data_IF_018840587125
#
_entry.id   IF_018840587125
#
_cell.length_a   1.000
_cell.length_b   1.000
_cell.length_c   1.000
_cell.angle_alpha   90.00
_cell.angle_beta   90.00
_cell.angle_gamma   90.00
#
_symmetry.space_group_name_H-M   'P 1'
#
loop_
_entity.id
_entity.type
_entity.pdbx_description
1 polymer ?
#
# COMPACT_ATOMS: atom_id res chain seq x y z
N UNK A 1 -12.54 44.57 -11.04
CA UNK A 1 -12.17 43.47 -10.71
C UNK A 1 -10.67 43.00 -11.15
N UNK A 2 -9.84 43.27 -12.30
CA UNK A 2 -8.49 42.91 -12.45
C UNK A 2 -7.71 42.27 -11.43
N UNK A 3 -7.89 43.37 -10.25
CA UNK A 3 -6.87 43.40 -9.29
C UNK A 3 -7.06 41.71 -8.37
N UNK A 4 -8.03 40.98 -8.64
CA UNK A 4 -8.23 40.19 -7.73
C UNK A 4 -7.37 39.07 -8.25
N UNK A 5 -7.59 38.70 -9.62
CA UNK A 5 -6.88 37.70 -10.56
C UNK A 5 -5.61 37.80 -10.38
N UNK A 6 -4.65 38.83 -10.81
CA UNK A 6 -3.39 38.70 -10.36
C UNK A 6 -2.60 38.51 -9.04
N UNK A 7 -3.81 38.42 -8.13
CA UNK A 7 -3.12 38.27 -6.07
C UNK A 7 -3.04 36.43 -6.38
N UNK A 8 -3.94 35.92 -6.99
CA UNK A 8 -4.05 34.54 -7.23
C UNK A 8 -2.76 33.84 -7.86
N UNK A 9 -2.40 34.33 -8.62
CA UNK A 9 -1.22 34.17 -9.59
C UNK A 9 0.37 34.13 -8.11
N UNK A 10 0.49 35.01 -7.68
CA UNK A 10 1.26 35.25 -6.78
C UNK A 10 0.84 34.88 -5.49
N UNK A 11 0.40 34.03 -5.09
CA UNK A 11 0.51 33.01 -4.06
C UNK A 11 1.53 32.19 -3.26
N UNK A 12 2.54 32.44 -2.45
CA UNK A 12 3.28 31.65 -2.26
C UNK A 12 3.37 30.68 -2.07
N UNK A 13 4.05 29.75 -3.26
CA UNK A 13 3.59 28.23 -2.55
C UNK A 13 3.88 28.04 -1.04
N UNK A 14 3.09 27.19 -0.44
CA UNK A 14 3.59 26.96 1.21
C UNK A 14 4.74 26.44 0.86
N UNK A 15 6.16 26.40 2.09
CA UNK A 15 7.52 25.91 1.89
C UNK A 15 7.27 24.67 2.11
N UNK A 16 8.03 23.62 1.11
CA UNK A 16 8.17 22.34 1.21
C UNK A 16 8.38 22.12 2.66
N UNK A 17 7.57 21.66 3.35
CA UNK A 17 7.58 20.24 4.80
C UNK A 17 9.19 20.02 4.76
N UNK A 18 9.96 20.24 5.60
CA UNK A 18 11.15 19.53 5.97
C UNK A 18 11.32 18.10 5.88
N UNK A 19 12.25 17.90 5.39
CA UNK A 19 12.95 16.35 4.72
C UNK A 19 12.53 15.76 6.74
N UNK A 20 11.96 14.67 6.86
CA UNK A 20 11.76 13.95 7.90
C UNK A 20 13.63 13.15 8.01
N UNK A 21 13.74 13.32 9.01
CA UNK A 21 14.67 12.59 9.22
C UNK A 21 14.82 10.94 8.68
N UNK A 22 16.05 10.89 8.32
CA UNK A 22 16.11 9.04 7.79
C UNK A 22 15.57 8.05 9.33
N UNK A 23 14.91 7.22 8.77
CA UNK A 23 14.43 5.87 9.60
C UNK A 23 15.78 5.31 9.70
N UNK A 24 16.26 5.07 11.54
CA UNK A 24 17.12 4.02 11.36
C UNK A 24 17.30 2.81 10.88
N UNK A 25 15.93 2.03 10.89
CA UNK A 25 15.29 1.15 10.45
C UNK A 25 16.04 0.52 8.87
N UNK A 26 15.99 1.88 7.90
CA UNK A 26 16.75 1.44 6.49
C UNK A 26 17.72 1.37 6.66
N UNK A 27 18.62 2.50 7.35
CA UNK A 27 19.77 2.05 7.34
C UNK A 27 20.63 0.74 8.04
N UNK A 28 19.73 0.15 9.00
CA UNK A 28 19.98 -0.81 9.70
C UNK A 28 19.69 -2.46 8.93
N UNK A 29 18.70 -2.32 7.73
CA UNK A 29 18.25 -3.64 7.20
C UNK A 29 18.63 -3.18 5.54
N UNK A 30 19.05 -3.37 5.13
CA UNK A 30 20.13 -3.65 3.57
C UNK A 30 18.74 -4.00 2.59
N UNK A 31 17.83 -4.65 2.88
CA UNK A 31 16.63 -5.10 1.96
C UNK A 31 15.64 -3.96 2.15
N UNK A 32 15.40 -3.32 3.61
CA UNK A 32 14.66 -2.42 3.80
C UNK A 32 15.07 -0.97 2.85
N UNK A 33 16.23 -0.88 3.52
CA UNK A 33 16.84 0.40 3.25
C UNK A 33 16.62 0.68 1.41
N UNK A 34 17.32 -0.53 1.08
CA UNK A 34 17.23 -0.97 -0.77
C UNK A 34 15.94 -0.86 -1.39
N UNK A 35 14.17 -1.35 -0.51
CA UNK A 35 13.35 -1.35 -1.16
C UNK A 35 12.73 0.30 -0.86
N UNK A 36 12.84 0.40 0.45
CA UNK A 36 12.41 2.14 0.27
C UNK A 36 13.13 3.23 -0.63
N UNK A 37 14.87 3.24 -1.25
CA UNK A 37 15.15 3.48 -1.97
C UNK A 37 14.45 3.59 -3.33
N UNK A 38 14.01 2.52 -3.83
CA UNK A 38 13.29 2.08 -5.03
C UNK A 38 11.89 2.78 -4.73
N UNK A 39 11.22 2.79 -3.46
CA UNK A 39 9.48 3.12 -3.37
C UNK A 39 9.55 4.55 -3.63
N UNK A 40 11.13 5.56 -2.72
CA UNK A 40 10.71 7.13 -2.84
C UNK A 40 10.41 7.50 -1.74
N UNK A 41 9.91 8.99 -1.78
CA UNK A 41 9.72 9.70 -1.10
C UNK A 41 8.12 9.48 -0.90
N UNK A 42 7.30 8.71 -1.16
CA UNK A 42 6.00 8.46 -1.64
C UNK A 42 5.61 7.75 -0.60
N UNK A 43 6.48 6.59 0.38
CA UNK A 43 6.78 5.67 1.47
C UNK A 43 7.02 6.16 2.57
N UNK A 44 7.32 5.53 3.85
CA UNK A 44 7.21 5.59 4.62
C UNK A 44 6.86 4.53 5.59
N UNK A 45 8.22 3.64 6.56
CA UNK A 45 7.84 2.73 7.45
C UNK A 45 6.79 3.17 8.47
N UNK A 46 5.92 2.73 8.81
CA UNK A 46 4.87 2.85 10.04
C UNK A 46 5.52 2.40 11.61
N UNK A 47 4.63 2.52 12.49
CA UNK A 47 4.89 1.45 13.74
C UNK A 47 5.06 -0.01 13.14
N UNK A 48 6.20 -0.71 13.95
CA UNK A 48 6.06 -2.18 13.99
C UNK A 48 5.09 -2.70 14.74
N UNK A 49 4.52 -3.64 14.36
CA UNK A 49 3.52 -4.54 15.24
C UNK A 49 3.81 -5.84 15.06
N UNK A 50 2.86 -6.88 15.32
CA UNK A 50 3.26 -7.97 15.64
C UNK A 50 3.03 -9.38 13.97
N UNK A 51 2.60 -8.37 12.98
CA UNK A 51 2.46 -8.82 11.44
C UNK A 51 2.96 -7.93 10.83
N UNK A 52 4.45 -7.40 11.44
CA UNK A 52 5.24 -6.73 10.83
C UNK A 52 5.38 -5.53 10.62
N UNK A 53 6.00 -4.89 9.89
CA UNK A 53 6.42 -3.17 9.59
C UNK A 53 5.39 -2.90 8.90
N UNK A 54 3.94 -1.70 8.98
CA UNK A 54 3.17 -1.54 8.17
C UNK A 54 4.04 -0.28 7.34
N UNK A 55 3.49 -0.50 6.08
CA UNK A 55 4.15 0.63 4.99
C UNK A 55 2.95 1.56 4.55
N UNK A 56 3.39 2.74 4.90
CA UNK A 56 2.42 4.25 4.46
C UNK A 56 3.08 4.64 3.68
N UNK A 57 2.02 4.82 2.80
CA UNK A 57 1.90 6.02 1.96
C UNK A 57 1.93 7.37 2.36
N UNK A 58 2.67 8.59 1.70
CA UNK A 58 2.94 9.87 2.09
C UNK A 58 1.80 10.74 1.36
N UNK A 59 1.15 10.86 0.93
CA UNK A 59 0.04 11.89 0.99
C UNK A 59 -0.40 12.63 1.39
N UNK A 60 -0.27 13.53 1.17
CA UNK A 60 -0.83 14.91 1.74
C UNK A 60 -2.24 15.37 1.92
N UNK A 61 -2.77 13.92 1.80
CA UNK A 61 -4.66 13.84 1.97
C UNK A 61 -4.40 12.58 2.89
N UNK A 62 -4.67 13.01 4.53
CA UNK A 62 -3.99 12.03 5.64
C UNK A 62 -5.52 11.05 4.95
N UNK A 63 -5.58 10.46 4.09
CA UNK A 63 -6.45 8.69 3.76
C UNK A 63 -4.90 7.84 3.75
N UNK A 64 -5.28 7.10 4.90
CA UNK A 64 -4.19 5.76 4.78
C UNK A 64 -4.14 4.82 4.06
N UNK A 65 -2.97 4.19 2.98
CA UNK A 65 -3.05 3.54 2.49
C UNK A 65 -4.18 2.74 2.14
N UNK A 66 -4.89 2.86 1.04
CA UNK A 66 -6.08 2.00 0.80
C UNK A 66 -6.51 0.47 1.20
N UNK A 67 -5.19 -0.30 1.23
CA UNK A 67 -5.28 -1.78 1.53
C UNK A 67 -3.34 -1.48 2.33
N UNK A 68 -3.90 -2.04 3.91
CA UNK A 68 -2.89 -2.46 4.10
C UNK A 68 -1.67 -3.44 4.15
N UNK A 69 -0.44 -3.01 3.97
CA UNK A 69 1.07 -4.02 3.71
C UNK A 69 1.62 -3.80 4.88
N UNK A 70 2.51 -5.13 4.77
CA UNK A 70 3.81 -4.89 6.05
C UNK A 70 4.51 -5.81 5.43
N UNK A 71 5.62 -5.41 5.90
CA UNK A 71 6.60 -5.92 5.27
C UNK A 71 7.31 -5.97 6.97
N UNK A 72 8.03 -8.09 6.64
CA UNK A 72 8.73 -8.85 7.70
C UNK A 72 9.86 -8.88 7.22
N UNK A 73 10.82 -8.24 7.36
CA UNK A 73 12.55 -7.85 7.16
C UNK A 73 12.92 -9.30 7.19
N UNK A 74 13.16 -9.87 8.34
CA UNK A 74 13.68 -11.35 9.38
C UNK A 74 13.52 -12.54 8.09
N UNK A 75 11.78 -12.86 7.86
CA UNK A 75 11.81 -13.72 6.42
C UNK A 75 11.74 -12.78 5.26
N UNK A 76 11.70 -11.61 4.88
CA UNK A 76 11.85 -10.87 3.61
C UNK A 76 10.47 -10.93 3.02
N UNK A 77 9.45 -10.84 3.68
CA UNK A 77 8.20 -11.13 3.08
C UNK A 77 7.08 -10.31 3.04
N UNK A 78 6.39 -9.71 2.01
CA UNK A 78 5.77 -8.47 1.63
C UNK A 78 4.42 -9.62 1.78
N UNK A 79 3.43 -8.51 2.63
CA UNK A 79 1.84 -8.95 3.07
C UNK A 79 1.44 -7.92 2.71
N UNK A 80 -0.01 -8.35 2.19
CA UNK A 80 -1.26 -7.33 2.01
C UNK A 80 -2.33 -8.10 2.51
N UNK A 81 -3.34 -7.04 2.56
CA UNK A 81 -4.42 -7.26 3.02
C UNK A 81 -5.85 -6.74 1.84
N UNK A 82 -6.49 -7.50 1.01
CA UNK A 82 -7.43 -7.00 0.37
C UNK A 82 -9.26 -7.26 0.87
N UNK A 83 -9.58 -5.94 1.57
CA UNK A 83 -11.38 -6.12 1.87
C UNK A 83 -12.24 -5.91 0.59
N UNK A 84 -13.46 -6.44 0.36
CA UNK A 84 -13.93 -6.49 -0.77
C UNK A 84 -15.29 -5.87 0.05
N UNK A 85 -16.40 -5.22 -0.10
CA UNK A 85 -18.17 -5.47 0.34
C UNK A 85 -18.72 -6.62 -0.52
N UNK A 86 -19.57 -7.63 -0.20
CA UNK A 86 -20.65 -7.76 -1.22
C UNK A 86 -20.30 -9.61 -0.87
N UNK A 87 -20.91 -10.37 -1.67
CA UNK A 87 -21.49 -11.32 -1.73
C UNK A 87 -20.38 -11.89 -2.08
N UNK A 88 -19.41 -13.45 -1.04
CA UNK A 88 -18.51 -13.38 -1.13
C UNK A 88 -17.96 -14.50 -1.93
N UNK A 89 -18.59 -15.21 -2.60
CA UNK A 89 -18.40 -15.65 -4.02
C UNK A 89 -18.11 -14.75 -5.22
N UNK A 90 -18.67 -13.19 -5.42
CA UNK A 90 -18.45 -12.11 -6.27
C UNK A 90 -17.24 -11.62 -5.78
N UNK A 91 -16.76 -11.56 -4.31
CA UNK A 91 -15.83 -10.99 -3.98
C UNK A 91 -14.47 -11.86 -4.48
N UNK A 92 -14.40 -12.81 -3.93
CA UNK A 92 -13.57 -13.84 -4.32
C UNK A 92 -13.33 -14.13 -5.87
N UNK A 93 -14.27 -14.08 -6.99
CA UNK A 93 -14.36 -13.92 -8.15
C UNK A 93 -13.20 -12.26 -8.85
N UNK A 94 -13.76 -11.44 -8.05
CA UNK A 94 -13.42 -9.70 -8.12
C UNK A 94 -12.08 -9.95 -7.96
N UNK A 95 -11.53 -10.83 -7.02
CA UNK A 95 -10.29 -10.61 -6.54
C UNK A 95 -9.03 -11.47 -7.28
N UNK A 96 -9.67 -12.65 -7.89
CA UNK A 96 -9.15 -13.95 -8.75
C UNK A 96 -8.75 -13.26 -10.51
N UNK A 97 -9.70 -12.54 -10.57
CA UNK A 97 -9.61 -11.55 -11.95
C UNK A 97 -8.70 -10.57 -11.90
N UNK A 98 -8.74 -10.36 -11.22
CA UNK A 98 -8.29 -8.54 -11.18
C UNK A 98 -6.72 -8.75 -10.38
N UNK A 99 -6.64 -9.73 -9.34
CA UNK A 99 -5.51 -9.54 -8.28
C UNK A 99 -4.88 -10.37 -8.61
N UNK A 100 -5.19 -11.79 -7.68
CA UNK A 100 -4.61 -13.11 -7.89
C UNK A 100 -3.06 -13.33 -8.87
N UNK A 101 -3.96 -13.17 -10.74
CA UNK A 101 -2.61 -13.54 -11.25
C UNK A 101 -1.77 -12.82 -11.47
N UNK A 102 -1.74 -11.55 -10.91
CA UNK A 102 -0.76 -10.31 -10.62
C UNK A 102 0.23 -10.38 -9.85
N UNK A 103 -0.45 -10.43 -8.50
CA UNK A 103 0.11 -11.16 -7.07
C UNK A 103 1.12 -12.19 -7.27
N UNK A 104 0.89 -13.24 -7.94
CA UNK A 104 1.42 -14.36 -8.36
C UNK A 104 2.34 -14.33 -9.34
N UNK A 105 2.63 -13.72 -10.07
CA UNK A 105 3.47 -13.35 -11.12
C UNK A 105 4.56 -12.07 -10.17
N UNK A 106 4.47 -11.88 -9.18
CA UNK A 106 5.38 -11.16 -8.42
C UNK A 106 5.81 -12.05 -7.39
N UNK A 107 5.37 -12.96 -7.53
CA UNK A 107 5.54 -14.12 -6.12
C UNK A 107 4.80 -14.50 -4.61
N UNK A 108 3.55 -13.74 -4.80
CA UNK A 108 2.58 -13.68 -3.80
C UNK A 108 2.04 -14.26 -3.72
N UNK A 109 1.32 -15.06 -2.94
CA UNK A 109 -0.15 -16.19 -2.95
C UNK A 109 -1.26 -15.60 -1.57
N UNK A 110 -1.99 -16.41 -2.43
CA UNK A 110 -3.15 -16.48 -1.04
C UNK A 110 -2.85 -16.79 -0.06
N UNK A 111 -3.01 -16.52 1.19
CA UNK A 111 -2.32 -17.13 2.70
C UNK A 111 -3.70 -17.22 3.46
N UNK A 112 -4.43 -16.35 2.91
CA UNK A 112 -6.04 -16.35 4.54
C UNK A 112 -7.04 -15.77 4.03
N UNK A 113 -8.41 -16.61 3.97
CA UNK A 113 -9.77 -15.60 3.78
C UNK A 113 -10.26 -15.69 5.40
N UNK A 114 -10.93 -14.57 4.90
CA UNK A 114 -12.23 -14.52 6.53
C UNK A 114 -12.97 -13.49 5.58
N UNK A 115 -14.53 -13.93 6.06
CA UNK A 115 -15.70 -13.10 5.80
C UNK A 115 -16.42 -13.12 7.37
N UNK A 116 -16.66 -11.71 7.34
CA UNK A 116 -17.06 -10.94 7.96
C UNK A 116 -18.45 -9.98 7.57
N UNK A 117 -19.47 -10.55 8.84
CA UNK A 117 -21.06 -10.28 8.66
C UNK A 117 -20.69 -9.03 9.19
N UNK A 118 -21.10 -7.81 9.29
CA UNK A 118 -20.90 -6.12 9.32
C UNK A 118 -21.73 -5.35 8.92
N UNK A 119 -22.54 -5.02 9.07
CA UNK A 119 -23.05 -3.84 7.90
C UNK A 119 -23.45 -4.40 6.63
N UNK A 120 -23.08 -5.74 5.83
CA UNK A 120 -22.93 -6.22 5.04
C UNK A 120 -21.72 -7.38 4.93
N UNK A 121 -21.67 -8.21 3.84
CA UNK A 121 -20.99 -9.06 3.72
C UNK A 121 -19.38 -8.34 3.13
N UNK A 122 -18.39 -8.82 4.23
CA UNK A 122 -17.08 -8.03 3.97
C UNK A 122 -15.81 -9.42 3.29
N UNK A 123 -16.07 -10.02 2.35
CA UNK A 123 -14.55 -10.82 2.60
C UNK A 123 -13.09 -10.25 2.68
N UNK A 124 -12.21 -10.16 3.31
CA UNK A 124 -10.85 -10.27 3.64
C UNK A 124 -10.03 -11.66 3.03
N UNK A 125 -9.24 -10.83 2.24
CA UNK A 125 -8.42 -11.97 1.50
C UNK A 125 -7.08 -11.27 1.98
N UNK A 126 -5.94 -12.39 2.63
CA UNK A 126 -4.55 -12.21 2.93
C UNK A 126 -3.37 -12.75 1.73
N UNK A 127 -2.71 -11.70 1.04
CA UNK A 127 -1.52 -12.60 0.33
C UNK A 127 -0.11 -11.86 0.77
N UNK A 128 0.61 -13.26 0.68
CA UNK A 128 1.64 -13.17 1.07
C UNK A 128 2.66 -14.00 0.31
N UNK A 129 3.88 -13.06 0.42
CA UNK A 129 5.11 -13.52 -0.97
C UNK A 129 6.52 -13.72 -0.24
N UNK A 130 7.67 -14.39 -0.33
CA UNK A 130 9.07 -14.29 -0.10
C UNK A 130 9.36 -13.11 -1.13
N UNK A 131 10.02 -12.63 -0.83
CA UNK A 131 10.86 -11.21 -1.65
C UNK A 131 12.17 -11.07 -1.43
N UNK A 132 12.77 -12.07 -1.54
CA UNK A 132 14.49 -12.29 -1.47
C UNK A 132 15.08 -10.94 -1.88
N UNK A 133 14.75 -9.78 -2.76
CA UNK A 133 15.45 -8.86 -3.61
C UNK A 133 15.20 -7.51 -2.96
N UNK A 134 15.26 -6.61 -2.85
CA UNK A 134 14.47 -5.05 -2.61
C UNK A 134 13.83 -4.61 -3.76
N UNK A 135 14.24 -5.29 -5.09
CA UNK A 135 12.93 -5.05 -6.51
C UNK A 135 12.08 -5.64 -6.27
N UNK A 136 12.19 -7.02 -5.97
CA UNK A 136 10.43 -7.74 -5.46
C UNK A 136 10.07 -7.38 -5.10
N UNK A 137 10.50 -6.95 -3.73
CA UNK A 137 9.86 -6.48 -2.20
C UNK A 137 8.57 -4.95 -3.14
N UNK A 138 9.57 -3.95 -3.54
CA UNK A 138 9.45 -2.44 -3.85
C UNK A 138 7.85 -2.99 -5.12
N UNK A 139 8.54 -3.48 -5.96
CA UNK A 139 7.38 -3.90 -6.92
C UNK A 139 6.19 -4.54 -6.21
N UNK A 140 6.22 -5.43 -5.19
CA UNK A 140 4.72 -5.91 -4.61
C UNK A 140 4.21 -4.82 -4.00
N UNK A 141 5.16 -3.88 -3.35
CA UNK A 141 4.76 -2.81 -2.23
C UNK A 141 3.76 -1.82 -3.24
N UNK A 142 4.39 -1.37 -4.60
CA UNK A 142 3.54 -0.82 -5.60
C UNK A 142 2.62 -1.01 -5.96
N UNK A 143 2.27 -2.41 -5.98
CA UNK A 143 1.08 -2.79 -6.87
C UNK A 143 -0.11 -2.80 -5.73
N UNK A 144 0.11 -3.90 -4.06
CA UNK A 144 -0.18 -3.53 -3.68
C UNK A 144 -1.09 -1.56 -2.75
N UNK A 145 -0.05 -0.87 -3.19
CA UNK A 145 -0.31 0.22 -2.73
C UNK A 145 -1.15 1.27 -3.76
N UNK A 146 -0.75 0.86 -4.89
CA UNK A 146 -0.92 2.46 -6.05
C UNK A 146 -2.09 1.82 -7.13
N UNK A 147 -1.88 0.15 -7.48
CA UNK A 147 -2.47 0.09 -8.55
C UNK A 147 -3.52 -0.82 -8.17
N UNK A 148 -3.59 -1.55 -7.11
CA UNK A 148 -5.77 -1.99 -6.76
C UNK A 148 -5.94 -0.57 -6.00
N UNK A 149 -5.59 0.15 -5.84
CA UNK A 149 -6.32 1.68 -5.72
C UNK A 149 -7.64 1.88 -6.74
N UNK A 150 -7.17 1.29 -7.79
CA UNK A 150 -7.70 1.74 -8.91
C UNK A 150 -9.38 0.72 -9.39
N UNK A 151 -8.68 -0.64 -8.66
CA UNK A 151 -8.94 -2.06 -9.35
C UNK A 151 -10.24 -2.33 -8.12
N UNK A 152 -10.44 -2.19 -6.92
CA UNK A 152 -11.52 -2.38 -6.14
C UNK A 152 -12.42 -1.23 -5.87
N UNK A 153 -12.41 0.12 -5.70
CA UNK A 153 -13.26 0.88 -5.66
C UNK A 153 -14.13 1.09 -6.73
N UNK A 154 -13.76 0.76 -8.15
CA UNK A 154 -15.11 0.64 -9.17
C UNK A 154 -16.34 -0.26 -9.29
N UNK A 155 -16.31 -0.82 -8.08
CA UNK A 155 -16.80 -1.71 -7.91
C UNK A 155 -18.24 -1.26 -6.46
N UNK A 156 -18.00 0.20 -5.93
CA UNK A 156 -18.43 1.05 -5.30
C UNK A 156 -19.55 1.93 -6.03
N UNK A 157 -19.28 1.72 -7.45
CA UNK A 157 -20.31 3.13 -8.15
C UNK A 157 -20.86 2.13 -8.86
#
# INVERSE_FOLDING_TARGET
>A
MLRRLLRALFRPRPPRPPPRPADPRLEADPWLGGTFALLGERYQLGPDATDGTRVLRRTGRARFNPMPVWLLPLQRLVRGEYEVRGEAGAAKSLLDQRVSGRLAALGLSAAGESVEEWAGTVLTRRYEGRCDTAQSAAAAVRFLCEESEQQVNLAAE
#
